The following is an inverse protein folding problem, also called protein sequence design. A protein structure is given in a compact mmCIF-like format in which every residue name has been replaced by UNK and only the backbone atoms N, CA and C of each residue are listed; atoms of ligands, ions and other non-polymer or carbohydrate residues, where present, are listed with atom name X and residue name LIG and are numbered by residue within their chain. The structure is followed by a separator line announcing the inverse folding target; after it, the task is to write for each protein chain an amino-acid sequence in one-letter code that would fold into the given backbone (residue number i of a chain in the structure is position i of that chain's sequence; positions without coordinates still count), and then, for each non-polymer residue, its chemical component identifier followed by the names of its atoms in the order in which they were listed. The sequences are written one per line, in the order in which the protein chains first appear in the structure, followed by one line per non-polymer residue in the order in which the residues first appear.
data_IF_496399756958
#
_entry.id   IF_496399756958
#
_cell.length_a   1.000
_cell.length_b   1.000
_cell.length_c   1.000
_cell.angle_alpha   90.00
_cell.angle_beta   90.00
_cell.angle_gamma   90.00
#
_symmetry.space_group_name_H-M   'P 1'
#
loop_
_entity.id
_entity.type
_entity.pdbx_description
1 polymer ?
#
# COMPACT_ATOMS: atom_id res chain seq x y z
N UNK A 1 -9.52 -9.69 4.10
CA UNK A 1 -8.81 -8.49 5.21
C UNK A 1 -7.38 -8.57 6.04
N UNK A 2 -6.39 -9.85 5.54
CA UNK A 2 -5.06 -9.71 6.28
C UNK A 2 -4.30 -8.95 4.64
N UNK A 3 -4.42 -8.99 3.77
CA UNK A 3 -3.99 -8.42 2.63
C UNK A 3 -3.83 -7.23 2.85
N UNK A 4 -5.08 -6.13 2.90
CA UNK A 4 -5.53 -5.28 3.54
C UNK A 4 -4.93 -4.33 4.81
N UNK A 5 -4.49 -5.04 5.64
CA UNK A 5 -3.77 -4.74 6.90
C UNK A 5 -2.31 -4.67 6.86
N UNK A 6 -1.84 -5.86 6.03
CA UNK A 6 -0.54 -6.03 5.52
C UNK A 6 -0.05 -5.16 4.17
N UNK A 7 -1.24 -4.98 3.45
CA UNK A 7 -0.97 -3.62 2.28
C UNK A 7 -0.46 -2.17 2.91
N UNK A 8 -1.36 -2.06 4.23
CA UNK A 8 -1.65 -0.73 4.77
C UNK A 8 -0.28 -0.60 5.65
N UNK A 9 0.23 -1.70 6.42
CA UNK A 9 1.20 -1.63 7.38
C UNK A 9 2.48 -1.21 6.26
N UNK A 10 2.72 -2.11 5.32
CA UNK A 10 3.73 -1.66 3.98
C UNK A 10 3.58 -0.18 3.67
N UNK A 11 3.24 0.29 3.30
CA UNK A 11 2.91 1.61 2.85
C UNK A 11 3.38 2.68 4.06
N UNK A 12 2.78 2.74 4.97
CA UNK A 12 3.26 3.26 6.28
C UNK A 12 4.65 3.24 6.50
N UNK A 13 5.06 1.80 6.36
CA UNK A 13 6.67 1.49 6.33
C UNK A 13 7.58 2.48 5.46
N UNK A 14 6.78 2.33 3.76
CA UNK A 14 7.70 2.75 2.85
C UNK A 14 7.83 4.51 3.47
N UNK A 15 6.77 5.22 3.29
CA UNK A 15 6.47 6.50 4.12
C UNK A 15 7.51 6.85 4.64
N UNK A 16 7.02 6.28 5.71
CA UNK A 16 8.20 6.40 6.88
C UNK A 16 10.10 6.33 6.60
N UNK A 17 9.91 5.46 5.53
CA UNK A 17 11.24 5.34 5.28
C UNK A 17 12.37 6.23 4.53
N UNK A 18 11.03 7.16 3.67
CA UNK A 18 11.54 8.07 2.64
C UNK A 18 11.99 9.28 3.54
N UNK A 19 11.27 9.01 4.51
CA UNK A 19 11.09 10.78 5.70
C UNK A 19 11.86 10.37 6.41
N UNK A 20 12.24 9.47 7.34
CA UNK A 20 13.42 9.33 8.22
C UNK A 20 14.85 9.12 7.26
N UNK A 21 15.15 8.77 6.33
CA UNK A 21 16.20 8.95 5.15
C UNK A 21 16.66 10.52 4.77
N UNK A 22 15.92 10.75 5.16
CA UNK A 22 16.15 12.33 5.13
C UNK A 22 16.57 13.14 6.70
N UNK A 23 16.42 12.49 7.44
CA UNK A 23 16.96 12.86 9.03
C UNK A 23 17.71 11.83 9.65
N UNK A 24 19.02 11.94 9.26
CA UNK A 24 19.87 11.16 9.47
C UNK A 24 20.53 11.20 11.03
N UNK A 25 19.46 11.68 12.08
CA UNK A 25 19.74 11.73 13.46
C UNK A 25 19.93 10.41 14.34
N UNK A 26 20.89 10.14 15.50
CA UNK A 26 21.29 9.22 16.33
C UNK A 26 20.13 8.84 16.51
N UNK A 27 18.81 9.79 17.40
CA UNK A 27 17.01 9.10 17.65
C UNK A 27 17.43 8.43 16.59
N UNK A 28 17.17 8.85 15.04
CA UNK A 28 16.12 8.24 14.28
C UNK A 28 16.76 7.17 13.47
N UNK A 29 18.37 6.14 14.30
CA UNK A 29 18.82 5.55 13.86
C UNK A 29 17.74 3.88 13.99
N UNK A 30 17.64 4.22 15.47
CA UNK A 30 16.48 3.51 16.40
C UNK A 30 15.01 2.78 15.36
N UNK A 31 14.67 4.29 15.13
CA UNK A 31 13.23 4.26 14.33
C UNK A 31 13.88 3.27 12.82
N UNK A 32 14.36 3.62 12.05
CA UNK A 32 15.36 3.19 11.21
C UNK A 32 15.25 1.67 11.19
N UNK A 33 16.26 1.19 12.22
CA UNK A 33 15.79 -0.34 12.46
C UNK A 33 14.54 -1.00 12.64
N UNK A 34 14.03 -0.62 13.48
CA UNK A 34 12.58 -1.41 13.81
C UNK A 34 12.01 -1.17 12.54
N UNK A 35 12.03 -0.13 11.04
CA UNK A 35 11.77 0.16 10.21
C UNK A 35 11.76 -0.65 9.12
N UNK A 36 13.01 -0.96 9.11
CA UNK A 36 13.72 -2.22 8.42
C UNK A 36 13.44 -3.48 8.19
N UNK A 37 13.39 -3.49 9.96
CA UNK A 37 12.68 -5.00 10.23
C UNK A 37 11.65 -5.06 10.19
N UNK A 38 10.53 -4.54 10.38
CA UNK A 38 8.84 -4.59 10.09
C UNK A 38 8.61 -4.54 8.20
N UNK A 39 9.56 -3.75 7.56
CA UNK A 39 9.38 -3.89 6.05
C UNK A 39 10.19 -5.45 5.71
N UNK A 40 11.26 -5.97 6.06
CA UNK A 40 11.59 -7.42 6.23
C UNK A 40 10.55 -8.45 6.00
N UNK A 41 10.14 -8.01 7.72
CA UNK A 41 8.81 -8.88 7.73
C UNK A 41 7.73 -9.11 6.83
N UNK A 42 7.20 -8.00 6.61
CA UNK A 42 6.18 -8.04 5.14
C UNK A 42 6.39 -8.55 4.07
N UNK A 43 7.30 -8.23 3.61
CA UNK A 43 8.34 -8.62 2.07
C UNK A 43 8.65 -10.12 2.10
N UNK A 44 8.57 -10.71 3.00
CA UNK A 44 8.66 -12.65 3.40
C UNK A 44 7.68 -12.97 3.63
N UNK A 45 6.45 -12.26 3.95
CA UNK A 45 4.98 -12.72 4.50
C UNK A 45 4.52 -13.51 3.71
N UNK A 46 3.87 -15.00 3.91
CA UNK A 46 3.79 -15.97 2.30
C UNK A 46 2.19 -15.57 2.28
N UNK A 47 1.99 -14.48 1.08
CA UNK A 47 0.65 -14.45 0.69
C UNK A 47 -0.05 -15.13 -0.17
N UNK A 48 0.90 -16.24 -0.77
CA UNK A 48 0.43 -17.29 -1.55
C UNK A 48 0.27 -18.68 -1.21
N UNK A 49 0.36 -18.63 0.06
CA UNK A 49 -0.14 -19.87 0.49
C UNK A 49 -0.96 -19.77 1.47
N UNK A 50 -2.12 -20.39 1.66
CA UNK A 50 -3.02 -19.59 2.68
C UNK A 50 -3.43 -21.46 3.50
N UNK A 51 -1.95 -22.10 3.28
CA UNK A 51 -1.99 -23.26 4.21
C UNK A 51 -1.10 -22.83 5.43
N UNK A 52 -0.15 -21.67 5.09
CA UNK A 52 0.75 -21.50 5.67
C UNK A 52 0.69 -21.98 7.28
N UNK A 53 1.01 -22.69 8.21
CA UNK A 53 0.66 -23.50 9.11
C UNK A 53 1.28 -21.29 10.44
N UNK A 54 2.22 -20.76 10.53
CA UNK A 54 2.75 -19.85 10.76
C UNK A 54 2.41 -18.69 10.28
N UNK A 55 1.11 -18.58 9.38
CA UNK A 55 0.74 -17.43 9.02
C UNK A 55 0.32 -16.41 10.44
N UNK A 56 -0.82 -16.57 11.19
CA UNK A 56 -1.26 -15.78 12.06
C UNK A 56 -0.09 -15.48 13.85
N UNK A 57 1.08 -16.62 13.41
CA UNK A 57 2.34 -16.42 14.65
C UNK A 57 3.29 -15.17 13.45
N UNK A 58 3.33 -14.86 12.68
CA UNK A 58 4.26 -13.80 11.26
C UNK A 58 3.49 -12.54 11.65
N UNK A 59 2.37 -12.92 11.74
CA UNK A 59 0.97 -11.73 11.53
C UNK A 59 1.07 -11.17 12.90
N UNK A 60 1.09 -11.59 14.04
CA UNK A 60 1.26 -11.08 15.23
C UNK A 60 2.80 -10.58 15.50
N UNK A 61 3.45 -11.15 15.07
CA UNK A 61 5.12 -10.25 14.65
C UNK A 61 4.88 -9.23 14.41
N UNK A 62 4.53 -8.84 12.75
CA UNK A 62 4.47 -7.94 12.19
C UNK A 62 3.47 -6.67 13.28
N UNK A 63 2.58 -7.13 13.72
CA UNK A 63 1.50 -6.23 14.26
C UNK A 63 2.40 -5.80 15.17
N UNK A 64 3.38 -6.03 15.97
CA UNK A 64 4.32 -6.30 16.93
C UNK A 64 5.19 -4.96 17.03
N UNK A 65 5.59 -5.20 15.92
CA UNK A 65 6.97 -4.79 15.39
C UNK A 65 6.41 -2.97 14.76
N UNK A 66 5.00 -3.16 13.83
CA UNK A 66 4.41 -1.88 13.71
C UNK A 66 4.01 -0.72 14.96
N UNK A 67 3.56 -1.40 16.44
CA UNK A 67 2.95 -1.09 16.94
C UNK A 67 4.66 -0.36 17.84
N UNK A 68 5.54 -1.03 18.15
CA UNK A 68 6.88 -0.64 18.23
C UNK A 68 7.56 0.59 17.95
N UNK A 69 6.83 0.46 16.22
CA UNK A 69 7.36 1.80 15.48
C UNK A 69 6.47 3.12 16.02
N UNK A 70 5.47 2.76 15.81
CA UNK A 70 4.26 3.81 16.18
C UNK A 70 4.81 4.77 17.66
N UNK A 71 5.11 3.28 18.46
CA UNK A 71 5.80 4.18 20.00
C UNK A 71 6.89 5.26 19.66
N UNK A 72 7.96 4.12 18.94
CA UNK A 72 8.70 5.44 18.48
C UNK A 72 8.25 6.62 17.53
N UNK A 73 7.78 6.68 16.71
CA UNK A 73 7.06 8.09 16.19
C UNK A 73 6.49 8.48 17.36
N UNK A 74 6.02 8.71 18.53
CA UNK A 74 5.16 8.84 19.37
C UNK A 74 3.73 9.28 18.63
N UNK A 75 2.91 8.16 17.56
CA UNK A 75 1.59 8.14 16.99
C UNK A 75 1.30 7.13 17.58
N UNK A 76 -0.16 7.34 17.90
CA UNK A 76 -0.93 6.57 18.11
C UNK A 76 -1.80 5.99 16.99
N UNK A 77 -1.45 4.57 17.11
CA UNK A 77 -2.02 3.52 15.74
C UNK A 77 -3.49 3.59 16.07
N UNK A 78 -4.62 4.57 15.37
CA UNK A 78 -6.20 4.38 15.22
C UNK A 78 -6.14 3.84 13.86
N UNK A 79 -5.92 2.50 13.90
CA UNK A 79 -5.89 1.34 12.69
C UNK A 79 -7.25 0.87 13.14
N UNK A 80 -8.18 2.09 12.27
CA UNK A 80 -9.77 1.28 11.96
C UNK A 80 -9.36 0.96 10.40
N UNK A 81 -9.28 -0.23 10.40
CA UNK A 81 -9.30 -1.06 9.67
C UNK A 81 -11.14 -1.41 9.52
N UNK A 82 -12.10 -0.36 9.12
CA UNK A 82 -13.34 -0.33 8.96
C UNK A 82 -12.96 -1.35 7.77
N UNK A 83 -14.40 -2.30 7.74
CA UNK A 83 -14.47 -3.03 6.48
C UNK A 83 -14.92 -2.93 5.08
N UNK A 84 -15.56 -1.46 5.46
CA UNK A 84 -15.94 -0.62 4.52
C UNK A 84 -15.13 0.30 3.27
N UNK A 85 -14.65 -1.07 2.39
CA UNK A 85 -14.49 -0.70 1.03
C UNK A 85 -14.66 0.68 0.87
N UNK A 86 -13.20 1.59 1.01
CA UNK A 86 -13.15 2.28 -0.15
C UNK A 86 -12.97 2.30 -1.47
N UNK A 87 -14.62 1.96 -1.81
CA UNK A 87 -14.29 1.66 -3.18
C UNK A 87 -14.11 2.90 -4.28
N UNK A 88 -12.63 2.77 -4.50
CA UNK A 88 -11.78 3.94 -5.63
C UNK A 88 -12.48 3.28 -6.68
N UNK A 89 -13.88 3.44 -7.12
CA UNK A 89 -14.40 3.61 -7.90
C UNK A 89 -13.55 4.44 -9.13
N UNK A 90 -13.14 3.47 -10.07
CA UNK A 90 -12.07 3.84 -11.17
C UNK A 90 -13.27 4.72 -12.29
N UNK A 91 -13.83 5.75 -11.95
CA UNK A 91 -14.46 6.59 -13.23
C UNK A 91 -13.31 6.49 -14.44
N UNK A 92 -13.67 5.40 -15.10
CA UNK A 92 -12.92 5.17 -16.40
C UNK A 92 -13.06 6.34 -17.08
N UNK A 93 -12.84 7.22 -17.17
CA UNK A 93 -13.23 8.73 -17.75
C UNK A 93 -12.41 8.05 -19.48
N UNK A 94 -13.22 6.96 -20.07
CA UNK A 94 -12.75 7.33 -21.34
C UNK A 94 -12.67 8.21 -22.69
N UNK A 95 -12.17 9.74 -22.13
CA UNK A 95 -11.62 10.26 -23.18
C UNK A 95 -10.79 10.53 -24.32
N UNK A 96 -11.11 9.75 -25.32
CA UNK A 96 -10.97 8.86 -26.95
C UNK A 96 -10.90 9.85 -27.58
N UNK A 97 -9.81 10.68 -28.23
CA UNK A 97 -9.29 11.79 -28.89
C UNK A 97 -10.01 11.28 -30.39
N UNK A 98 -10.59 12.70 -30.97
CA UNK A 98 -10.74 13.39 -32.04
C UNK A 98 -10.10 12.56 -33.03
N UNK A 99 -11.27 12.50 -34.50
CA UNK A 99 -10.94 12.12 -35.80
C UNK A 99 -11.84 13.43 -36.20
N UNK A 100 -10.58 14.05 -37.47
CA UNK A 100 -10.83 14.70 -38.35
C UNK A 100 -11.29 14.22 -39.70
N UNK A 101 -11.91 15.19 -40.83
CA UNK A 101 -12.43 15.27 -42.07
C UNK A 101 -12.07 13.90 -42.95
N UNK A 102 -13.88 13.68 -43.72
CA UNK A 102 -13.28 13.17 -45.24
C UNK A 102 -14.81 13.58 -45.85
N UNK A 103 -14.97 14.66 -46.25
CA UNK A 103 -15.42 14.86 -47.88
C UNK A 103 -16.13 13.64 -48.72
N UNK A 104 -17.92 13.75 -48.92
CA UNK A 104 -18.27 13.31 -50.06
C UNK A 104 -18.23 12.58 -51.18
N UNK A 105 -18.94 11.96 -51.16
CA UNK A 105 -19.07 11.11 -52.46
C UNK A 105 -21.00 11.13 -52.81
N UNK A 106 -21.69 12.10 -53.29
CA UNK A 106 -23.07 11.15 -54.02
C UNK A 106 -22.44 10.63 -54.81
N UNK A 107 -23.33 9.13 -55.21
CA UNK A 107 -23.51 8.28 -56.25
C UNK A 107 -24.89 7.32 -55.89
N UNK A 108 -26.22 8.15 -56.06
CA UNK A 108 -26.61 7.43 -57.65
C UNK A 108 -26.97 5.80 -58.06
N UNK A 109 -28.26 5.82 -58.21
CA UNK A 109 -29.31 4.20 -58.22
C UNK A 109 -29.22 3.49 -57.40
N UNK A 110 -30.88 3.63 -57.23
CA UNK A 110 -31.99 2.71 -57.85
C UNK A 110 -32.88 3.76 -58.00
#
# INVERSE_FOLDING_TARGET
KIGSEIGCYQGFAFAWRCLLHSCATEKDSKKMKVLESLIGMIQKFPYDDPTYDKLQEDLDRIRGKFKQLCSLLNIQPDFKISAESSGLHFEDDRRTKTKHKGTDVRMLSV
#
